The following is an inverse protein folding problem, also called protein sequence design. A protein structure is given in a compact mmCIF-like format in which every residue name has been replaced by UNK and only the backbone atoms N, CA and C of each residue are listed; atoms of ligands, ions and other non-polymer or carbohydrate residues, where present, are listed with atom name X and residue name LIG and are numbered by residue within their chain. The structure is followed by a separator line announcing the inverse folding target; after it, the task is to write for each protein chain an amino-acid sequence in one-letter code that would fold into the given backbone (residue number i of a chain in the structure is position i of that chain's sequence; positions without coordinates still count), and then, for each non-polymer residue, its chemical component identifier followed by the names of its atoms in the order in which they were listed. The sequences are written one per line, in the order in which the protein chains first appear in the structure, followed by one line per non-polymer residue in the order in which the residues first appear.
data_IF_539718369760
#
_entry.id   IF_539718369760
#
_cell.length_a   1.000
_cell.length_b   1.000
_cell.length_c   1.000
_cell.angle_alpha   90.00
_cell.angle_beta   90.00
_cell.angle_gamma   90.00
#
_symmetry.space_group_name_H-M   'P 1'
#
loop_
_entity.id
_entity.type
_entity.pdbx_description
1 polymer ?
#
# COMPACT_ATOMS: atom_id res chain seq x y z
N UNK A 1 -1.56 1.68 -14.62
CA UNK A 1 -0.11 1.16 -14.71
C UNK A 1 1.30 2.10 -14.52
N UNK A 2 1.98 2.11 -13.94
CA UNK A 2 3.18 3.36 -13.88
C UNK A 2 4.44 2.70 -15.17
N UNK A 3 5.01 3.77 -15.85
CA UNK A 3 5.75 3.58 -16.37
C UNK A 3 5.44 2.07 -17.67
N UNK A 4 6.76 2.14 -18.06
CA UNK A 4 6.97 1.17 -19.79
C UNK A 4 6.81 -0.39 -19.37
N UNK A 5 6.18 -0.87 -17.87
CA UNK A 5 6.39 -2.29 -17.69
C UNK A 5 5.12 -2.70 -17.11
N UNK A 6 4.77 -4.04 -18.18
CA UNK A 6 3.45 -4.78 -17.09
C UNK A 6 3.71 -5.42 -15.71
N UNK A 7 4.84 -5.41 -15.56
CA UNK A 7 5.33 -6.45 -14.17
C UNK A 7 4.95 -5.26 -13.05
N UNK A 8 3.62 -5.45 -12.57
CA UNK A 8 3.29 -4.19 -12.10
C UNK A 8 2.11 -5.17 -11.26
N UNK A 9 1.96 -5.17 -9.83
CA UNK A 9 0.74 -6.02 -9.11
C UNK A 9 -0.53 -5.91 -9.59
N UNK A 10 -1.02 -4.69 -10.06
CA UNK A 10 -2.14 -3.85 -11.00
C UNK A 10 -2.14 -5.27 -12.02
N UNK A 11 -0.99 -4.83 -13.20
CA UNK A 11 -1.21 -5.81 -14.19
C UNK A 11 -1.16 -7.27 -14.09
N UNK A 12 -0.60 -7.52 -12.64
CA UNK A 12 -0.80 -8.84 -12.31
C UNK A 12 -2.05 -9.68 -11.97
N UNK A 13 -2.90 -8.65 -11.20
CA UNK A 13 -4.03 -8.87 -10.86
C UNK A 13 -5.10 -8.87 -12.12
N UNK A 14 -4.66 -7.83 -12.97
CA UNK A 14 -5.63 -7.78 -14.49
C UNK A 14 -5.42 -8.83 -15.22
N UNK A 15 -4.12 -9.30 -15.56
CA UNK A 15 -3.93 -10.67 -16.15
C UNK A 15 -4.43 -12.02 -15.71
N UNK A 16 -5.30 -12.19 -14.46
CA UNK A 16 -5.74 -13.29 -13.66
C UNK A 16 -7.06 -13.13 -14.15
N UNK A 17 -7.83 -11.77 -14.01
CA UNK A 17 -8.83 -11.40 -14.14
C UNK A 17 -9.75 -12.06 -15.42
N UNK A 18 -8.43 -11.20 -16.23
CA UNK A 18 -8.70 -11.56 -17.42
C UNK A 18 -8.70 -13.34 -18.20
N UNK A 19 -7.52 -14.31 -17.33
CA UNK A 19 -8.49 -15.72 -17.50
C UNK A 19 -9.18 -16.10 -17.04
N UNK A 20 -9.54 -15.46 -16.37
CA UNK A 20 -11.00 -15.86 -15.30
C UNK A 20 -12.25 -15.52 -16.05
N UNK A 21 -12.05 -14.44 -16.91
CA UNK A 21 -13.55 -13.57 -17.40
C UNK A 21 -13.66 -13.74 -19.11
N UNK A 22 -12.12 -13.36 -19.68
CA UNK A 22 -11.87 -13.70 -21.04
C UNK A 22 -11.89 -11.99 -21.63
N UNK A 23 -12.25 -10.81 -20.54
CA UNK A 23 -12.35 -9.90 -20.93
C UNK A 23 -11.06 -8.90 -20.28
N UNK A 24 -10.93 -7.73 -20.55
CA UNK A 24 -10.07 -6.77 -19.95
C UNK A 24 -10.90 -6.54 -18.76
N UNK A 25 -10.37 -6.47 -17.73
CA UNK A 25 -10.92 -6.00 -16.37
C UNK A 25 -9.90 -4.63 -16.18
N UNK A 26 -10.13 -3.60 -15.79
CA UNK A 26 -9.38 -2.94 -14.92
C UNK A 26 -9.83 -2.77 -13.31
N UNK A 27 -8.40 -3.25 -13.01
CA UNK A 27 -7.93 -2.77 -11.45
C UNK A 27 -8.02 -1.46 -11.02
N UNK A 28 -8.98 -0.70 -10.06
CA UNK A 28 -8.53 0.28 -9.36
C UNK A 28 -8.03 0.10 -7.92
N UNK A 29 -6.97 0.39 -8.19
CA UNK A 29 -5.92 0.66 -6.57
C UNK A 29 -6.31 1.62 -5.79
N UNK A 30 -6.60 1.53 -4.06
CA UNK A 30 -6.89 2.64 -3.32
C UNK A 30 -5.72 3.55 -3.78
N UNK A 31 -4.00 3.42 -3.46
CA UNK A 31 -3.23 4.26 -4.21
C UNK A 31 -2.07 3.01 -5.02
N UNK A 32 -1.23 4.24 -5.00
CA UNK A 32 0.17 3.86 -5.91
C UNK A 32 1.05 3.55 -4.86
N UNK A 33 1.91 2.64 -4.94
CA UNK A 33 3.16 2.12 -3.86
C UNK A 33 4.61 1.97 -4.97
N UNK A 34 5.51 2.69 -4.23
CA UNK A 34 6.35 2.94 -5.09
C UNK A 34 7.01 1.33 -5.09
N UNK A 35 8.77 1.21 -5.82
CA UNK A 35 8.92 -0.28 -5.83
C UNK A 35 9.70 -0.74 -4.91
N UNK A 36 9.65 -1.75 -4.70
CA UNK A 36 9.97 -2.17 -2.81
C UNK A 36 9.18 -1.89 -2.32
N UNK A 37 8.17 -0.95 -2.02
CA UNK A 37 6.95 -0.94 -0.89
C UNK A 37 6.13 -1.99 -1.00
N UNK A 38 5.93 -2.40 0.46
CA UNK A 38 4.71 -3.37 0.90
C UNK A 38 3.67 -2.90 0.92
N UNK A 39 2.63 -4.20 1.14
CA UNK A 39 0.94 -2.86 1.21
C UNK A 39 0.59 -5.02 2.20
N UNK A 40 0.59 -4.45 3.16
CA UNK A 40 -0.29 -5.58 4.18
C UNK A 40 -1.82 -5.68 4.20
N UNK A 41 -2.39 -4.76 3.58
CA UNK A 41 -4.00 -4.67 3.11
C UNK A 41 -4.10 -3.44 2.14
N UNK A 42 -3.77 -3.67 1.06
CA UNK A 42 -4.14 -2.57 0.00
C UNK A 42 -5.48 -2.86 -0.53
N UNK A 43 -6.25 -2.25 -0.83
CA UNK A 43 -7.85 -2.41 -1.22
C UNK A 43 -7.58 -1.92 -2.25
N UNK A 44 -8.69 -2.95 -3.32
CA UNK A 44 -8.89 -2.48 -4.72
C UNK A 44 -10.21 -2.68 -5.14
N UNK A 45 -10.65 -1.91 -6.24
CA UNK A 45 -12.20 -2.95 -6.76
C UNK A 45 -11.92 -2.70 -8.30
N UNK A 46 -12.79 -4.04 -9.15
CA UNK A 46 -12.98 -3.98 -10.01
C UNK A 46 -14.47 -4.48 -10.69
N UNK A 47 -15.06 -4.18 -11.88
CA UNK A 47 -16.30 -4.90 -12.14
C UNK A 47 -16.25 -6.15 -13.31
N UNK A 48 -16.80 -7.02 -12.64
CA UNK A 48 -16.72 -8.33 -13.28
C UNK A 48 -18.60 -8.82 -13.30
N UNK A 49 -18.65 -9.58 -14.30
CA UNK A 49 -19.94 -10.17 -14.65
C UNK A 49 -20.15 -11.47 -13.12
N UNK A 50 -20.92 -11.02 -12.86
CA UNK A 50 -21.74 -12.00 -11.61
C UNK A 50 -21.46 -13.32 -12.33
N UNK A 51 -22.16 -14.22 -13.38
CA UNK A 51 -22.05 -15.24 -13.92
C UNK A 51 -21.03 -15.78 -14.32
N UNK A 52 -20.04 -15.13 -14.28
CA UNK A 52 -18.49 -15.41 -13.94
C UNK A 52 -18.11 -16.05 -12.92
N UNK A 53 -18.29 -14.62 -12.20
CA UNK A 53 -17.49 -14.83 -10.40
C UNK A 53 -18.53 -14.09 -9.61
N UNK A 54 -19.65 -15.38 -9.18
CA UNK A 54 -20.91 -14.88 -8.40
C UNK A 54 -20.47 -14.31 -6.61
N UNK A 55 -19.39 -14.67 -6.13
CA UNK A 55 -18.84 -13.96 -5.40
C UNK A 55 -17.96 -13.44 -4.75
N UNK A 56 -17.33 -12.47 -3.44
CA UNK A 56 -16.11 -12.56 -3.01
C UNK A 56 -15.15 -13.91 -3.18
N UNK A 57 -15.44 -14.45 -2.42
CA UNK A 57 -14.92 -15.92 -2.12
C UNK A 57 -14.53 -16.65 -3.44
N UNK A 58 -15.38 -16.87 -4.61
CA UNK A 58 -15.02 -17.40 -5.73
C UNK A 58 -13.49 -16.49 -6.21
N UNK A 59 -13.95 -15.40 -6.28
CA UNK A 59 -12.57 -14.13 -6.87
C UNK A 59 -11.25 -14.39 -5.74
N UNK A 60 -11.79 -14.58 -4.55
CA UNK A 60 -10.09 -13.95 -3.79
C UNK A 60 -9.76 -15.90 -4.31
N UNK A 61 -10.45 -16.89 -4.32
CA UNK A 61 -9.73 -18.58 -4.29
C UNK A 61 -9.19 -18.61 -5.93
N UNK A 62 -10.06 -18.24 -6.68
CA UNK A 62 -9.20 -17.45 -7.95
C UNK A 62 -8.15 -17.42 -8.08
N UNK A 63 -8.00 -16.06 -7.55
CA UNK A 63 -6.94 -15.02 -7.83
C UNK A 63 -5.92 -15.37 -6.88
N UNK A 64 -5.83 -16.03 -5.77
CA UNK A 64 -4.89 -16.51 -5.03
C UNK A 64 -4.37 -18.05 -5.47
N UNK A 65 -5.43 -18.53 -6.25
CA UNK A 65 -4.91 -19.93 -7.35
C UNK A 65 -3.53 -19.33 -8.14
N UNK A 66 -3.91 -18.23 -9.14
CA UNK A 66 -2.90 -17.81 -10.31
C UNK A 66 -2.26 -16.58 -9.97
N UNK A 67 -2.66 -16.10 -9.02
CA UNK A 67 -0.81 -14.76 -8.51
C UNK A 67 -0.26 -15.49 -8.09
N UNK A 68 1.36 -14.93 -8.14
CA UNK A 68 2.29 -15.36 -7.57
C UNK A 68 2.55 -15.45 -6.25
N UNK A 69 3.73 -16.00 -5.77
CA UNK A 69 3.41 -16.11 -4.16
C UNK A 69 3.90 -14.70 -2.93
N UNK A 70 4.43 -13.67 -4.18
CA UNK A 70 4.42 -11.94 -3.48
C UNK A 70 3.14 -11.78 -3.24
N UNK A 71 2.50 -11.86 -4.01
CA UNK A 71 1.08 -11.16 -4.16
C UNK A 71 -0.53 -11.77 -2.98
N UNK A 72 -1.25 -11.71 -2.26
CA UNK A 72 -2.27 -12.64 -2.02
C UNK A 72 -3.21 -11.81 -1.56
N UNK A 73 -4.74 -12.25 -2.33
CA UNK A 73 -5.76 -11.41 -1.71
C UNK A 73 -6.51 -11.91 -0.37
N UNK A 74 -6.52 -11.17 0.62
CA UNK A 74 -7.07 -11.80 1.74
C UNK A 74 -8.18 -11.57 2.09
N UNK A 75 -9.36 -10.82 1.21
CA UNK A 75 -10.63 -10.53 1.03
C UNK A 75 -11.26 -10.38 -0.07
N UNK A 76 -12.47 -10.46 -0.07
CA UNK A 76 -13.01 -9.99 -1.34
C UNK A 76 -14.53 -9.89 -1.23
N UNK A 77 -14.88 -9.43 -1.50
CA UNK A 77 -17.12 -8.94 -1.36
C UNK A 77 -17.40 -7.98 -2.33
N UNK A 78 -18.49 -8.39 -2.74
CA UNK A 78 -19.30 -7.54 -3.39
C UNK A 78 -19.47 -6.04 -3.05
N UNK A 79 -19.45 -5.32 -3.59
CA UNK A 79 -19.50 -3.91 -2.88
C UNK A 79 -20.62 -3.10 -3.39
N UNK A 80 -21.65 -2.14 -3.53
CA UNK A 80 -22.38 -1.33 -4.35
C UNK A 80 -21.39 -0.38 -5.78
N UNK A 81 -22.40 -0.55 -6.77
CA UNK A 81 -21.18 -0.42 -8.10
C UNK A 81 -20.89 1.47 -8.01
N UNK A 82 -21.34 2.64 -7.07
CA UNK A 82 -20.68 3.51 -6.76
C UNK A 82 -19.34 3.66 -6.14
N UNK A 83 -19.21 2.25 -5.47
CA UNK A 83 -17.89 2.18 -4.62
C UNK A 83 -16.82 2.05 -5.23
N UNK A 84 -15.39 2.87 -5.00
CA UNK A 84 -14.43 2.93 -5.32
C UNK A 84 -13.01 3.01 -4.38
N UNK A 85 -11.83 2.12 -4.60
CA UNK A 85 -11.24 2.00 -3.62
C UNK A 85 -10.56 3.12 -3.51
N UNK A 86 -10.06 3.96 -4.08
CA UNK A 86 -9.10 5.15 -4.20
C UNK A 86 -10.25 6.35 -3.43
N UNK A 87 -11.19 6.67 -4.12
CA UNK A 87 -12.10 7.82 -3.61
C UNK A 87 -12.90 7.74 -2.38
N UNK A 88 -13.43 5.97 -2.07
CA UNK A 88 -14.30 6.06 -1.02
C UNK A 88 -13.23 6.09 0.16
N UNK A 89 -11.49 5.93 -0.07
CA UNK A 89 -10.97 6.02 1.03
C UNK A 89 -10.90 6.63 2.13
N UNK A 90 -11.40 6.22 3.48
CA UNK A 90 -11.20 7.44 4.63
C UNK A 90 -9.87 7.99 5.16
N UNK A 91 -9.00 6.93 5.44
CA UNK A 91 -7.61 7.22 6.05
C UNK A 91 -6.86 5.55 4.94
N UNK A 92 -5.25 6.20 5.32
CA UNK A 92 -4.31 5.23 4.85
C UNK A 92 -3.18 5.44 6.14
N UNK A 93 -3.00 4.18 6.55
CA UNK A 93 -1.65 3.55 7.26
C UNK A 93 -0.56 3.48 6.52
N UNK A 94 0.57 4.29 7.13
CA UNK A 94 1.73 3.83 6.69
C UNK A 94 2.72 3.22 8.19
N UNK A 95 3.60 2.67 7.49
CA UNK A 95 4.57 1.68 8.63
C UNK A 95 5.92 1.68 8.36
N UNK A 96 6.38 2.24 9.01
CA UNK A 96 8.47 2.00 8.40
C UNK A 96 8.76 1.25 9.88
N UNK A 97 9.86 0.55 9.34
CA UNK A 97 10.08 -0.59 10.17
C UNK A 97 12.00 -0.39 10.14
N UNK A 98 12.18 0.47 10.97
CA UNK A 98 13.82 0.78 11.41
C UNK A 98 14.43 -0.02 12.41
N UNK A 99 15.37 -0.44 11.65
CA UNK A 99 16.85 -1.28 12.81
C UNK A 99 18.08 -0.23 12.41
N UNK A 100 18.26 -0.30 14.06
CA UNK A 100 18.93 0.51 14.59
C UNK A 100 20.37 0.04 15.29
N UNK A 101 20.09 -1.17 15.38
CA UNK A 101 21.54 -2.64 15.43
C UNK A 101 22.22 -1.84 14.57
N UNK A 102 23.75 -2.01 15.46
CA UNK A 102 24.69 -2.12 14.44
C UNK A 102 25.15 -3.86 13.13
N UNK A 103 23.87 -4.73 13.51
CA UNK A 103 23.92 -6.02 12.82
C UNK A 103 22.98 -5.75 11.73
N UNK A 104 23.54 -6.00 10.69
CA UNK A 104 22.35 -5.88 9.56
C UNK A 104 21.65 -7.41 9.56
N UNK A 105 20.17 -6.69 9.50
CA UNK A 105 19.17 -8.42 9.26
C UNK A 105 19.32 -8.44 8.12
N UNK A 106 19.70 -9.83 7.78
CA UNK A 106 20.03 -10.18 6.25
C UNK A 106 18.55 -11.14 5.48
N UNK A 107 17.84 -11.41 6.69
CA UNK A 107 16.35 -11.99 6.25
C UNK A 107 15.62 -11.13 5.91
N UNK A 108 15.11 -10.12 7.06
CA UNK A 108 14.29 -8.86 7.19
C UNK A 108 14.95 -7.59 6.03
N UNK A 109 16.02 -7.38 5.27
CA UNK A 109 16.11 -6.76 4.62
C UNK A 109 15.23 -5.77 3.31
N UNK A 110 14.54 -6.68 3.25
CA UNK A 110 13.07 -6.24 2.12
C UNK A 110 12.28 -5.51 2.78
N UNK A 111 12.11 -5.38 3.93
CA UNK A 111 11.16 -4.90 4.59
C UNK A 111 11.73 -4.16 5.73
N UNK A 112 12.79 -3.91 6.30
CA UNK A 112 13.15 -3.20 7.75
C UNK A 112 14.77 -2.48 6.65
N UNK A 113 14.15 -1.13 7.17
CA UNK A 113 15.89 0.38 7.17
C UNK A 113 16.12 0.09 7.94
N UNK A 114 18.01 -0.85 7.51
CA UNK A 114 18.96 -0.80 8.67
C UNK A 114 19.77 0.75 8.58
N UNK A 115 19.55 1.39 9.74
CA UNK A 115 19.70 2.65 10.10
C UNK A 115 21.10 2.54 10.09
N UNK A 116 21.93 1.36 11.17
CA UNK A 116 22.86 1.22 11.72
C UNK A 116 23.73 2.23 12.82
N UNK A 117 22.77 3.44 13.40
CA UNK A 117 23.01 3.73 14.39
C UNK A 117 21.59 4.30 15.79
N UNK A 118 21.77 3.79 16.49
CA UNK A 118 21.49 4.63 17.65
C UNK A 118 20.41 5.91 17.06
N UNK A 119 19.10 5.91 17.32
CA UNK A 119 18.08 7.26 16.96
C UNK A 119 17.51 7.78 18.51
N UNK A 120 17.46 8.86 18.56
CA UNK A 120 16.73 9.53 19.94
C UNK A 120 15.39 9.34 19.37
N UNK A 121 14.68 8.27 19.90
CA UNK A 121 13.25 7.85 19.66
C UNK A 121 12.52 8.96 21.02
N UNK A 122 12.98 9.36 21.55
CA UNK A 122 12.02 11.08 22.45
C UNK A 122 12.05 12.20 21.36
N UNK A 123 12.95 12.69 21.11
CA UNK A 123 13.12 13.83 20.34
C UNK A 123 12.56 13.57 18.92
N UNK A 124 12.45 12.03 17.96
CA UNK A 124 11.44 11.52 17.20
C UNK A 124 9.66 12.11 17.54
N UNK A 125 9.75 11.50 18.76
CA UNK A 125 7.89 11.00 19.09
C UNK A 125 7.55 12.97 19.46
N UNK A 126 8.77 14.19 20.05
CA UNK A 126 7.93 15.12 19.84
C UNK A 126 8.20 16.12 18.88
N UNK A 127 9.21 15.50 17.90
CA UNK A 127 9.31 15.91 16.59
C UNK A 127 7.94 15.80 15.74
N UNK A 128 7.38 14.72 15.84
CA UNK A 128 5.91 13.92 15.21
C UNK A 128 5.10 14.71 15.63
N UNK A 129 4.58 15.74 16.97
CA UNK A 129 3.83 16.14 17.17
C UNK A 129 2.85 17.29 16.53
N UNK A 130 4.35 17.93 16.04
CA UNK A 130 4.23 19.05 15.23
C UNK A 130 3.72 18.65 13.95
N UNK A 131 3.74 17.68 13.32
CA UNK A 131 3.29 16.98 11.89
C UNK A 131 1.66 16.58 12.41
N UNK A 132 1.27 16.57 13.66
CA UNK A 132 0.36 16.04 13.70
C UNK A 132 -0.84 17.22 13.28
N UNK A 133 -2.12 16.84 12.78
CA UNK A 133 -3.02 17.34 12.20
C UNK A 133 -3.18 18.20 10.24
N UNK A 134 -3.37 19.47 10.02
CA UNK A 134 -3.94 19.76 8.84
C UNK A 134 -2.64 20.69 8.67
N UNK A 135 -1.52 20.25 7.19
CA UNK A 135 -0.33 21.32 7.00
C UNK A 135 -0.18 21.03 5.72
N UNK A 136 0.78 22.03 5.46
CA UNK A 136 1.25 21.84 3.87
C UNK A 136 2.21 21.34 3.57
N UNK A 137 2.44 20.57 3.39
CA UNK A 137 3.78 19.31 3.72
C UNK A 137 4.51 19.76 2.49
N UNK A 138 4.18 20.75 1.34
CA UNK A 138 4.68 21.06 -0.33
C UNK A 138 6.80 20.78 0.38
N UNK A 139 6.92 21.09 1.34
CA UNK A 139 8.84 21.08 1.71
C UNK A 139 8.95 19.85 1.50
N UNK A 140 8.04 18.56 1.77
CA UNK A 140 8.14 17.10 1.76
C UNK A 140 7.83 16.60 0.83
N UNK A 141 7.65 17.22 -0.15
CA UNK A 141 6.89 16.74 -1.76
C UNK A 141 8.08 16.57 -2.55
N UNK A 142 8.22 15.31 -3.00
CA UNK A 142 9.45 15.24 -3.97
C UNK A 142 9.30 15.41 -5.30
N UNK A 143 7.89 15.59 -5.84
CA UNK A 143 7.59 16.78 -6.87
C UNK A 143 7.00 17.99 -6.88
N UNK A 144 8.62 18.87 -6.95
CA UNK A 144 8.23 20.18 -6.76
C UNK A 144 7.29 21.05 -7.94
N UNK A 145 6.99 20.50 -8.84
CA UNK A 145 6.05 21.03 -10.27
C UNK A 145 4.59 20.43 -10.01
N UNK A 146 3.94 20.06 -8.65
CA UNK A 146 3.17 19.50 -8.60
C UNK A 146 2.26 20.42 -8.09
N UNK A 147 1.06 20.51 -9.54
CA UNK A 147 -0.47 21.02 -9.04
C UNK A 147 -1.52 21.30 -8.37
N UNK A 148 -1.42 19.81 -7.98
CA UNK A 148 -2.79 19.74 -6.49
C UNK A 148 -1.59 19.99 -5.12
N UNK A 149 -2.77 20.27 -4.64
CA UNK A 149 -2.48 20.68 -3.13
C UNK A 149 -1.85 19.84 -2.39
N UNK A 150 -1.01 20.21 -1.65
CA UNK A 150 0.31 19.45 -0.50
C UNK A 150 -0.20 19.06 0.75
N UNK A 151 -1.73 20.38 1.02
CA UNK A 151 -1.93 20.14 2.55
C UNK A 151 -2.75 18.84 2.26
N UNK A 152 -2.18 18.21 3.91
CA UNK A 152 -2.96 16.71 4.22
C UNK A 152 -3.02 16.95 5.55
N UNK A 153 -3.97 16.35 6.09
CA UNK A 153 -3.63 15.86 7.80
C UNK A 153 -3.55 14.42 8.08
N UNK A 154 -2.84 14.79 9.09
CA UNK A 154 -2.20 13.28 9.66
C UNK A 154 -3.13 13.35 11.49
N UNK A 155 -3.40 12.17 11.45
CA UNK A 155 -4.74 11.86 12.60
C UNK A 155 -3.80 11.39 13.42
N UNK A 156 -2.39 10.40 13.37
CA UNK A 156 -1.85 9.63 14.38
C UNK A 156 -0.56 9.33 13.73
N UNK A 157 0.46 9.76 14.75
CA UNK A 157 1.95 8.95 14.76
C UNK A 157 2.58 8.42 15.86
N UNK A 158 2.58 7.05 15.47
CA UNK A 158 2.75 6.12 16.90
C UNK A 158 4.21 5.87 16.52
N UNK A 159 5.62 6.04 17.61
CA UNK A 159 6.48 5.61 17.10
C UNK A 159 7.09 4.49 18.20
N UNK A 160 6.83 3.50 17.82
CA UNK A 160 7.14 2.41 19.29
C UNK A 160 8.04 1.78 19.08
N UNK A 161 8.92 1.47 19.97
CA UNK A 161 10.18 0.87 20.36
C UNK A 161 10.18 -0.78 20.72
N UNK A 162 10.81 -2.03 19.89
CA UNK A 162 10.92 -3.07 20.14
C UNK A 162 12.64 -3.79 20.25
N UNK A 163 13.18 -3.49 21.38
CA UNK A 163 14.73 -3.98 21.39
C UNK A 163 15.37 -2.50 19.80
N UNK A 164 16.13 -2.95 19.23
CA UNK A 164 16.48 -2.54 17.97
C UNK A 164 16.12 -2.04 17.20
N UNK A 165 14.71 -1.96 17.37
CA UNK A 165 13.28 -2.14 16.22
C UNK A 165 12.49 -0.93 16.75
N UNK A 166 12.27 0.10 15.53
CA UNK A 166 11.23 1.22 15.76
C UNK A 166 10.29 0.68 14.44
#
# INVERSE_FOLDING_TARGET
KQGNTDNTIQGKLENVLFRMSGEEIEVHGSGRTDAGVHARGQVANFHINAEICPDGESAREYLNRYLPDDIRVLSAKIVPERFHSRLSAISKTYGYYVETGDKKNVFERKYVYGCGKKLDVKAMRQAAEFLIGEHDFKSFCANRRMKKSTVRRIDEIRIVEHGTKL
#
